data_IF_237170428395
#
_entry.id   IF_237170428395
#
_cell.length_a   1.000
_cell.length_b   1.000
_cell.length_c   1.000
_cell.angle_alpha   90.00
_cell.angle_beta   90.00
_cell.angle_gamma   90.00
#
_symmetry.space_group_name_H-M   'P 1'
#
loop_
_entity.id
_entity.type
_entity.pdbx_description
1 polymer ?
#
# COMPACT_ATOMS: atom_id res chain seq x y z
N UNK A 1 6.12 -0.52 27.63
CA UNK A 1 6.88 -1.91 26.89
C UNK A 1 6.01 -3.38 27.22
N UNK A 2 5.82 -3.72 25.96
CA UNK A 2 5.61 -5.17 25.34
C UNK A 2 6.73 -5.95 25.77
N UNK A 3 6.51 -6.90 26.61
CA UNK A 3 7.24 -7.75 26.96
C UNK A 3 7.41 -9.37 25.98
N UNK A 4 8.00 -9.69 24.97
CA UNK A 4 8.21 -10.48 24.09
C UNK A 4 8.77 -12.10 25.00
N UNK A 5 7.94 -12.81 25.39
CA UNK A 5 8.43 -13.52 25.58
C UNK A 5 10.01 -14.83 25.77
N UNK A 6 10.42 -13.99 24.22
CA UNK A 6 12.04 -14.64 24.44
C UNK A 6 12.88 -13.22 24.95
N UNK A 7 12.32 -12.20 25.23
CA UNK A 7 13.57 -10.88 25.70
C UNK A 7 14.31 -10.55 24.76
N UNK A 8 14.20 -11.47 23.68
CA UNK A 8 14.90 -11.46 22.58
C UNK A 8 14.11 -9.84 21.83
N UNK A 9 15.00 -8.92 21.15
CA UNK A 9 14.37 -7.61 20.35
C UNK A 9 14.28 -8.64 19.12
N UNK A 10 13.02 -7.84 18.38
CA UNK A 10 13.02 -8.58 17.04
C UNK A 10 13.90 -7.09 16.51
N UNK A 11 15.23 -7.93 15.99
CA UNK A 11 15.97 -7.99 15.55
C UNK A 11 15.86 -8.10 13.58
N UNK A 12 15.61 -6.83 13.29
CA UNK A 12 15.35 -6.47 11.76
C UNK A 12 16.97 -6.89 11.32
N UNK A 13 17.42 -7.94 10.41
CA UNK A 13 18.23 -8.10 9.74
C UNK A 13 17.79 -7.26 8.37
N UNK A 14 18.20 -6.52 8.34
CA UNK A 14 18.60 -6.25 6.61
C UNK A 14 19.75 -7.40 5.52
N UNK A 15 18.81 -8.15 4.85
CA UNK A 15 19.62 -8.95 4.10
C UNK A 15 20.64 -8.10 3.44
N UNK A 16 22.01 -7.56 4.08
CA UNK A 16 22.88 -6.69 3.48
C UNK A 16 24.07 -7.83 2.95
N UNK A 17 24.13 -9.10 2.25
CA UNK A 17 24.86 -9.52 1.67
C UNK A 17 26.56 -8.95 1.49
N UNK A 18 26.37 -7.94 1.51
CA UNK A 18 27.80 -7.02 1.31
C UNK A 18 28.24 -6.36 2.52
N UNK A 19 28.13 -6.20 3.27
CA UNK A 19 28.67 -5.15 4.63
C UNK A 19 28.94 -5.71 5.61
N UNK A 20 29.40 -6.01 6.44
CA UNK A 20 29.81 -6.86 7.80
C UNK A 20 29.42 -5.70 9.13
N UNK A 21 28.97 -4.59 8.43
CA UNK A 21 28.37 -3.71 9.42
C UNK A 21 26.73 -4.17 9.94
N UNK A 22 26.24 -4.74 10.51
CA UNK A 22 25.46 -5.07 10.83
C UNK A 22 24.92 -4.28 11.72
N UNK A 23 24.21 -2.82 11.46
CA UNK A 23 23.24 -1.83 11.78
C UNK A 23 22.15 -2.55 12.56
N UNK A 24 21.50 -3.70 13.59
CA UNK A 24 20.69 -4.00 14.08
C UNK A 24 20.44 -3.22 15.13
N UNK A 25 19.20 -2.39 14.48
CA UNK A 25 18.32 -1.61 15.27
C UNK A 25 17.19 -2.34 15.83
N UNK A 26 17.52 -2.37 17.19
CA UNK A 26 16.25 -3.63 17.95
C UNK A 26 15.09 -2.44 18.22
N UNK A 27 14.41 -3.17 18.21
CA UNK A 27 12.73 -2.28 18.27
C UNK A 27 12.02 -3.21 19.22
N UNK A 28 10.87 -2.72 20.16
CA UNK A 28 10.45 -2.92 20.90
C UNK A 28 8.41 -2.81 20.46
N UNK A 29 7.95 -3.95 20.54
CA UNK A 29 6.55 -3.78 20.52
C UNK A 29 5.96 -3.46 21.38
N UNK A 30 4.84 -2.68 21.54
CA UNK A 30 4.46 -1.73 22.24
C UNK A 30 3.43 -2.09 22.42
N UNK A 31 2.57 -2.50 24.40
CA UNK A 31 1.32 -3.21 24.58
C UNK A 31 0.23 -2.56 24.21
N UNK A 32 -0.44 -3.45 23.64
CA UNK A 32 -1.40 -3.08 22.71
C UNK A 32 -2.41 -2.52 23.16
N UNK A 33 -2.73 -2.23 24.62
CA UNK A 33 -3.28 -1.09 25.40
C UNK A 33 -2.66 0.23 25.40
N UNK A 34 -1.77 0.24 25.36
CA UNK A 34 -0.66 1.27 25.73
C UNK A 34 -0.84 2.29 24.45
N UNK A 35 -0.61 1.10 23.30
CA UNK A 35 -0.59 1.78 22.02
C UNK A 35 -2.17 2.73 21.93
N UNK A 36 -2.96 2.11 21.90
CA UNK A 36 -4.72 2.45 21.92
C UNK A 36 -4.45 3.92 22.55
N UNK A 37 -3.56 3.99 23.43
CA UNK A 37 -4.11 5.06 24.65
C UNK A 37 -3.36 6.50 23.84
N UNK A 38 -2.06 6.04 23.11
CA UNK A 38 -1.33 6.86 22.72
C UNK A 38 -2.21 7.46 21.34
N UNK A 39 -2.42 6.66 20.90
CA UNK A 39 -3.70 6.93 19.56
C UNK A 39 -4.50 8.02 20.12
N UNK A 40 -5.22 8.28 21.22
CA UNK A 40 -6.50 9.11 21.96
C UNK A 40 -5.29 10.29 22.24
N UNK A 41 -4.00 10.73 22.46
CA UNK A 41 -2.92 11.74 22.73
C UNK A 41 -2.94 12.35 21.73
N UNK A 42 -2.45 11.02 20.23
CA UNK A 42 -2.16 11.63 19.03
C UNK A 42 -3.65 12.31 18.13
N UNK A 43 -4.54 11.87 18.41
CA UNK A 43 -5.95 12.60 17.95
C UNK A 43 -6.13 14.03 18.42
N UNK A 44 -6.29 14.26 19.47
CA UNK A 44 -6.37 15.00 20.34
C UNK A 44 -5.44 15.91 20.20
N UNK A 45 -4.23 16.04 19.26
CA UNK A 45 -3.19 16.80 18.93
C UNK A 45 -3.12 17.32 17.53
N UNK A 46 -3.95 16.58 16.93
CA UNK A 46 -4.22 16.26 15.28
C UNK A 46 -4.82 17.33 15.22
N UNK A 47 -6.87 17.05 16.32
CA UNK A 47 -7.29 17.76 16.10
C UNK A 47 -7.35 19.67 17.21
N UNK A 48 -6.39 19.56 17.64
CA UNK A 48 -5.76 20.67 17.65
C UNK A 48 -5.62 21.40 16.59
N UNK A 49 -4.56 20.99 15.65
CA UNK A 49 -4.57 21.62 14.35
C UNK A 49 -5.79 21.76 13.31
N UNK A 50 -6.86 21.65 14.23
CA UNK A 50 -8.19 21.72 12.74
C UNK A 50 -8.36 20.72 11.80
N UNK A 51 -7.42 19.70 11.98
CA UNK A 51 -7.82 18.51 11.13
C UNK A 51 -8.35 17.09 11.98
N UNK A 52 -9.06 16.51 11.28
CA UNK A 52 -9.72 15.37 11.52
C UNK A 52 -8.99 14.26 10.67
N UNK A 53 -8.46 14.37 9.77
CA UNK A 53 -7.71 13.40 9.22
C UNK A 53 -6.23 12.66 9.73
N UNK A 54 -6.72 11.69 9.97
CA UNK A 54 -5.62 10.40 11.05
C UNK A 54 -5.42 9.49 10.00
N UNK A 55 -3.85 9.55 10.07
CA UNK A 55 -3.14 8.61 9.37
C UNK A 55 -2.45 7.78 10.18
N UNK A 56 -2.32 6.33 10.16
CA UNK A 56 -1.42 5.24 10.99
C UNK A 56 -1.01 4.14 10.31
N UNK A 57 0.67 4.35 10.50
CA UNK A 57 1.00 3.41 9.96
C UNK A 57 1.20 1.36 10.15
N UNK A 58 1.03 1.43 11.30
CA UNK A 58 0.64 0.10 12.38
C UNK A 58 -0.55 -0.41 12.59
N UNK A 59 -1.67 0.58 13.42
CA UNK A 59 -2.45 0.38 13.52
C UNK A 59 -3.23 -0.13 12.09
N UNK A 60 -4.01 -1.11 12.02
CA UNK A 60 -4.74 -2.05 10.88
C UNK A 60 -3.43 -2.34 9.72
N UNK A 61 -2.00 -2.88 10.44
CA UNK A 61 -0.97 -2.94 9.37
C UNK A 61 -0.53 -4.54 10.57
N UNK A 62 0.05 -4.27 11.60
CA UNK A 62 1.30 -4.95 12.56
C UNK A 62 -0.20 -5.25 13.52
N UNK A 63 -0.14 -6.82 13.72
CA UNK A 63 -0.84 -7.32 14.32
C UNK A 63 -0.20 -8.12 15.71
N UNK A 64 -0.01 -7.86 16.65
CA UNK A 64 0.87 -8.71 18.25
C UNK A 64 0.23 -8.40 19.19
N UNK A 65 0.15 -9.93 20.02
CA UNK A 65 0.05 -9.66 20.83
C UNK A 65 1.25 -9.61 22.11
N UNK A 66 0.71 -9.60 23.77
CA UNK A 66 2.21 -9.08 24.40
C UNK A 66 1.83 -10.50 25.13
N UNK A 67 3.19 -10.58 25.31
CA UNK A 67 3.22 -12.47 26.10
C UNK A 67 4.17 -12.09 27.43
N UNK A 68 4.02 -11.34 27.73
CA UNK A 68 4.54 -11.02 29.08
C UNK A 68 3.53 -11.97 30.12
N UNK A 69 4.35 -12.59 31.26
CA UNK A 69 3.29 -13.75 31.99
C UNK A 69 2.17 -13.00 32.98
N UNK A 70 2.63 -11.74 33.23
CA UNK A 70 1.50 -11.35 34.38
C UNK A 70 0.47 -10.38 34.17
N UNK A 71 0.69 -10.39 32.49
CA UNK A 71 -0.45 -9.46 32.12
C UNK A 71 -0.34 -9.54 30.51
N UNK A 72 -0.51 -10.70 30.07
CA UNK A 72 -0.64 -11.80 28.49
C UNK A 72 -1.88 -10.84 28.09
N UNK A 73 -1.68 -10.30 26.89
CA UNK A 73 -2.49 -9.96 25.79
C UNK A 73 -2.55 -10.94 24.46
N UNK A 74 -3.55 -11.38 24.50
CA UNK A 74 -3.35 -12.25 23.50
C UNK A 74 -3.70 -11.69 21.80
N UNK A 75 -3.19 -12.31 20.61
CA UNK A 75 -3.04 -11.57 19.25
C UNK A 75 -4.71 -11.49 19.28
N UNK A 76 -5.63 -11.89 19.68
CA UNK A 76 -7.29 -11.69 19.18
C UNK A 76 -8.06 -10.66 20.17
N UNK A 77 -7.26 -10.30 21.40
CA UNK A 77 -7.85 -9.47 22.25
C UNK A 77 -7.32 -8.38 21.83
N UNK A 78 -5.58 -8.15 21.44
CA UNK A 78 -5.10 -6.94 20.51
C UNK A 78 -5.70 -6.39 19.56
N UNK A 79 -5.99 -7.53 18.44
CA UNK A 79 -6.96 -7.60 17.13
C UNK A 79 -8.46 -6.58 17.56
N UNK A 80 -8.86 -6.79 19.18
CA UNK A 80 -10.45 -6.43 19.43
C UNK A 80 -10.24 -5.00 20.13
N UNK A 81 -8.70 -4.87 20.69
CA UNK A 81 -8.72 -3.53 20.79
C UNK A 81 -8.50 -2.32 19.88
N UNK A 82 -7.62 -2.95 18.61
CA UNK A 82 -7.31 -2.02 17.33
C UNK A 82 -8.67 -1.83 16.84
N UNK A 83 -9.96 -3.12 16.40
CA UNK A 83 -10.79 -2.96 15.97
C UNK A 83 -11.74 -1.46 16.34
N UNK A 84 -12.05 -1.68 18.26
CA UNK A 84 -12.70 -0.42 18.62
C UNK A 84 -11.99 0.72 18.73
N UNK A 85 -10.89 0.62 18.61
CA UNK A 85 -10.37 2.05 18.51
C UNK A 85 -10.35 2.73 17.32
N UNK A 86 -10.54 2.12 15.94
CA UNK A 86 -10.62 2.35 14.75
C UNK A 86 -12.54 2.49 14.02
N UNK A 87 -13.22 1.76 14.95
CA UNK A 87 -15.00 2.33 15.35
C UNK A 87 -14.90 3.68 16.11
N UNK A 88 -14.28 4.00 17.25
CA UNK A 88 -14.18 4.85 18.14
C UNK A 88 -13.65 6.43 16.84
N UNK A 89 -12.51 5.79 16.44
CA UNK A 89 -12.10 7.11 15.82
C UNK A 89 -13.24 7.74 14.47
N UNK A 90 -13.79 7.12 13.69
CA UNK A 90 -15.38 7.00 12.30
C UNK A 90 -16.59 8.08 13.71
N UNK A 91 -16.56 7.43 14.19
CA UNK A 91 -17.58 7.56 15.05
C UNK A 91 -17.20 9.02 15.55
N UNK A 92 -16.37 9.67 16.03
CA UNK A 92 -15.83 10.97 16.34
C UNK A 92 -15.61 11.69 14.98
N UNK A 93 -16.04 11.29 14.14
CA UNK A 93 -16.36 12.01 12.55
C UNK A 93 -14.81 12.14 12.20
N UNK A 94 -13.89 11.36 12.50
CA UNK A 94 -12.41 11.24 11.85
C UNK A 94 -12.36 10.56 10.32
N UNK A 95 -11.37 11.27 10.05
CA UNK A 95 -10.85 10.75 8.23
C UNK A 95 -9.81 9.80 8.28
N UNK A 96 -9.88 8.53 8.37
CA UNK A 96 -8.87 7.21 8.52
C UNK A 96 -7.79 6.96 7.42
N UNK A 97 -6.70 7.16 7.63
CA UNK A 97 -5.90 6.54 6.11
C UNK A 97 -4.96 5.24 7.54
N UNK A 98 -4.48 4.02 6.82
CA UNK A 98 -3.90 2.99 7.24
C UNK A 98 -3.10 2.74 6.36
N UNK A 99 -2.04 1.89 6.73
CA UNK A 99 -1.21 1.13 5.87
C UNK A 99 -1.43 -0.39 5.54
N UNK A 100 -0.86 -0.81 4.45
CA UNK A 100 -1.00 -2.66 3.81
C UNK A 100 -2.47 -2.76 4.02
N UNK A 101 -3.50 -2.61 5.11
CA UNK A 101 -4.49 -2.92 4.68
C UNK A 101 -5.02 -3.66 5.52
N UNK A 102 -5.06 -4.22 6.49
CA UNK A 102 -5.38 -6.00 6.73
C UNK A 102 -6.97 -5.58 7.23
N UNK A 103 -7.83 -6.69 6.35
CA UNK A 103 -9.07 -6.66 6.31
C UNK A 103 -9.68 -6.59 7.53
N UNK A 104 -9.24 -6.64 8.85
CA UNK A 104 -10.09 -6.28 10.18
C UNK A 104 -10.52 -4.80 10.40
N UNK A 105 -9.24 -4.03 9.21
CA UNK A 105 -8.84 -2.52 9.36
C UNK A 105 -9.68 -1.94 8.45
N UNK A 106 -9.89 -2.74 6.97
CA UNK A 106 -10.31 -1.77 6.26
C UNK A 106 -12.04 -1.24 6.51
N UNK A 107 -12.69 -1.97 6.67
CA UNK A 107 -14.18 -1.46 7.18
C UNK A 107 -14.29 -0.08 7.41
N UNK A 108 -13.29 0.42 8.23
CA UNK A 108 -13.01 1.67 9.28
C UNK A 108 -12.19 2.32 8.32
N UNK A 109 -11.50 2.40 7.27
CA UNK A 109 -10.24 3.41 6.83
C UNK A 109 -11.89 3.95 6.28
N UNK A 110 -10.92 5.04 5.90
CA UNK A 110 -11.32 5.91 4.26
C UNK A 110 -10.03 5.64 3.51
N UNK A 111 -8.87 5.32 3.39
CA UNK A 111 -7.96 5.72 2.63
C UNK A 111 -7.02 4.42 2.81
N UNK A 112 -6.51 3.11 1.91
CA UNK A 112 -5.29 2.52 2.15
C UNK A 112 -4.13 3.13 1.66
N UNK A 113 -2.60 3.16 1.53
CA UNK A 113 -1.29 3.17 1.45
C UNK A 113 -0.77 2.21 1.10
N UNK A 114 0.44 1.88 0.49
CA UNK A 114 1.21 0.62 0.72
C UNK A 114 0.24 -0.60 0.93
N UNK A 115 -0.79 -1.31 0.05
CA UNK A 115 -1.27 -1.86 0.02
C UNK A 115 -0.69 -2.73 -1.22
N UNK A 116 -0.38 -4.01 -0.61
CA UNK A 116 0.11 -5.14 -1.72
C UNK A 116 -0.08 -5.44 -2.63
N UNK A 117 -0.15 -5.02 -4.15
CA UNK A 117 -0.98 -5.26 -4.93
C UNK A 117 -0.47 -6.76 -5.48
N UNK A 118 0.43 -7.71 -4.90
CA UNK A 118 0.49 -8.66 -5.65
C UNK A 118 0.34 -9.77 -4.31
N UNK A 119 0.09 -10.80 -4.77
CA UNK A 119 0.19 -11.99 -3.95
C UNK A 119 1.75 -12.26 -4.09
N UNK A 120 2.48 -13.41 -2.76
CA UNK A 120 3.78 -13.30 -2.39
C UNK A 120 3.87 -14.77 -3.18
N UNK A 121 5.29 -14.80 -4.06
CA UNK A 121 5.36 -15.37 -5.25
C UNK A 121 6.04 -16.38 -4.37
N UNK A 122 5.87 -17.76 -4.34
CA UNK A 122 5.80 -18.98 -4.00
C UNK A 122 6.09 -19.76 -5.00
N UNK A 123 7.37 -21.01 -5.42
CA UNK A 123 7.29 -21.76 -6.00
C UNK A 123 6.09 -22.47 -7.19
N UNK A 124 4.95 -22.74 -6.30
CA UNK A 124 3.95 -23.43 -6.88
C UNK A 124 2.54 -22.35 -7.18
N UNK A 125 3.30 -21.22 -7.28
CA UNK A 125 2.09 -20.19 -7.81
C UNK A 125 2.76 -19.92 -9.30
N UNK A 126 1.67 -20.64 -10.50
CA UNK A 126 2.36 -20.30 -11.99
C UNK A 126 1.45 -18.65 -12.27
N UNK A 127 0.13 -18.39 -11.66
CA UNK A 127 -0.14 -16.57 -11.62
C UNK A 127 -0.75 -16.23 -10.63
N UNK A 128 -0.74 -14.66 -10.01
CA UNK A 128 -0.79 -14.01 -9.81
C UNK A 128 -2.50 -13.15 -9.82
N UNK A 129 -3.09 -13.97 -9.11
CA UNK A 129 -4.65 -12.46 -8.91
C UNK A 129 -4.51 -11.51 -8.23
N UNK A 130 -5.53 -10.29 -8.92
CA UNK A 130 -5.03 -9.26 -7.77
C UNK A 130 -6.41 -9.38 -7.07
N UNK A 131 -6.80 -10.48 -6.27
CA UNK A 131 -8.09 -10.81 -5.89
C UNK A 131 -8.79 -10.00 -4.53
N UNK A 132 -7.51 -9.15 -3.91
CA UNK A 132 -7.59 -8.25 -2.50
C UNK A 132 -8.59 -7.13 -3.17
N UNK A 133 -7.43 -6.20 -4.10
CA UNK A 133 -8.00 -5.07 -4.83
C UNK A 133 -9.24 -5.29 -5.39
N UNK A 134 -9.51 -6.47 -6.29
CA UNK A 134 -10.59 -6.56 -6.92
C UNK A 134 -11.77 -6.86 -5.91
N UNK A 135 -11.97 -7.33 -5.03
CA UNK A 135 -12.63 -7.16 -3.95
C UNK A 135 -13.18 -6.13 -3.14
N UNK A 136 -12.23 -5.03 -3.24
CA UNK A 136 -11.95 -3.82 -2.46
C UNK A 136 -12.60 -2.31 -3.27
N UNK A 137 -12.12 -2.75 -4.88
CA UNK A 137 -12.63 -1.30 -5.65
C UNK A 137 -13.84 -0.99 -5.51
N UNK A 138 -13.80 -0.12 -5.53
CA UNK A 138 -15.28 0.75 -5.87
C UNK A 138 -15.53 1.27 -4.40
N UNK A 139 -15.20 0.29 -3.27
CA UNK A 139 -15.65 0.34 -1.74
C UNK A 139 -15.01 1.56 -0.98
N UNK A 140 -13.25 1.32 -1.40
CA UNK A 140 -12.42 2.11 -0.53
C UNK A 140 -11.29 2.40 -1.88
N UNK A 141 -11.31 3.88 -1.67
CA UNK A 141 -9.81 4.02 -2.41
C UNK A 141 -8.13 3.58 -1.77
N UNK A 142 -7.45 3.11 -2.69
CA UNK A 142 -6.29 2.79 -2.20
C UNK A 142 -5.28 2.62 -3.16
N UNK A 143 -3.63 2.80 -2.76
CA UNK A 143 -2.87 3.14 -3.25
C UNK A 143 -1.80 1.50 -3.66
N UNK A 144 -0.77 1.26 -3.92
CA UNK A 144 0.35 0.76 -3.86
C UNK A 144 1.29 0.94 -3.15
N UNK A 145 2.56 0.15 -3.05
CA UNK A 145 3.88 0.99 -2.72
C UNK A 145 4.16 2.17 -3.03
N UNK A 146 5.11 3.40 -2.21
CA UNK A 146 5.55 4.62 -3.51
C UNK A 146 6.54 3.94 -4.34
N UNK A 147 6.27 4.31 -5.73
CA UNK A 147 6.59 4.16 -6.81
C UNK A 147 7.93 4.70 -6.73
N UNK A 148 8.24 5.95 -6.44
CA UNK A 148 9.84 5.94 -6.62
C UNK A 148 10.72 5.60 -5.61
N UNK A 149 10.45 4.27 -5.00
CA UNK A 149 11.20 4.13 -4.49
C UNK A 149 11.16 2.29 -4.30
N UNK A 150 10.60 1.93 -5.37
CA UNK A 150 10.47 0.63 -5.96
C UNK A 150 11.74 0.09 -6.88
N UNK A 151 12.41 -1.05 -6.25
CA UNK A 151 13.11 -1.40 -7.08
C UNK A 151 12.71 -1.73 -8.89
N UNK A 152 11.86 -1.93 -9.31
CA UNK A 152 11.29 -1.34 -10.61
C UNK A 152 10.01 -0.72 -10.70
N UNK A 153 10.62 0.91 -10.77
CA UNK A 153 9.06 1.92 -10.82
C UNK A 153 7.78 1.33 -11.84
N UNK A 154 8.84 1.00 -13.10
CA UNK A 154 7.49 0.43 -14.20
C UNK A 154 6.54 -0.47 -13.77
N UNK A 155 7.41 -1.75 -12.73
CA UNK A 155 6.69 -2.68 -12.71
C UNK A 155 5.51 -2.37 -11.63
N UNK A 156 6.03 -1.27 -10.55
CA UNK A 156 5.15 -0.86 -9.43
C UNK A 156 4.34 -0.10 -10.02
N UNK A 157 4.33 0.83 -11.02
CA UNK A 157 2.86 1.73 -11.80
C UNK A 157 2.48 0.63 -12.87
N UNK A 158 2.86 -0.32 -13.23
CA UNK A 158 1.77 -1.67 -14.41
C UNK A 158 1.03 -2.07 -13.25
N UNK A 159 1.57 -2.71 -12.46
CA UNK A 159 0.84 -3.60 -10.72
C UNK A 159 -0.53 -2.59 -10.33
N UNK A 160 -0.14 -1.02 -10.51
CA UNK A 160 -0.77 0.15 -9.95
C UNK A 160 -1.84 0.10 -11.01
N UNK A 161 -1.97 0.40 -12.47
CA UNK A 161 -2.83 0.30 -12.99
C UNK A 161 -3.71 -1.40 -13.49
N UNK A 162 -3.05 -2.03 -13.19
CA UNK A 162 -4.01 -3.87 -13.10
C UNK A 162 -4.65 -4.01 -12.48
N UNK A 163 -4.63 -3.39 -10.95
CA UNK A 163 -4.94 -3.49 -10.07
C UNK A 163 -6.31 -2.14 -9.53
N UNK A 164 -5.68 -1.38 -10.43
CA UNK A 164 -7.15 0.05 -10.82
C UNK A 164 -6.50 0.81 -9.16
N UNK A 165 -5.29 0.72 -8.77
CA UNK A 165 -4.78 1.53 -7.28
C UNK A 165 -4.63 2.66 -7.94
N UNK A 166 -4.55 3.98 -7.08
CA UNK A 166 -3.89 5.13 -6.72
C UNK A 166 -2.02 5.21 -6.85
N UNK A 167 -1.82 6.29 -7.27
CA UNK A 167 -0.54 6.23 -7.11
C UNK A 167 -0.01 6.88 -6.26
N UNK A 168 1.22 6.29 -5.57
CA UNK A 168 2.01 6.66 -4.31
C UNK A 168 3.06 7.04 -4.53
N UNK A 169 3.86 7.99 -3.83
CA UNK A 169 4.83 8.84 -3.76
C UNK A 169 5.30 9.38 -2.41
N UNK A 170 6.89 9.05 -2.08
CA UNK A 170 7.47 9.64 -0.79
C UNK A 170 8.14 10.49 -1.41
N UNK A 171 8.10 11.80 -0.46
CA UNK A 171 8.91 13.21 -0.90
C UNK A 171 9.48 13.74 0.16
N UNK A 172 10.81 14.09 0.05
CA UNK A 172 10.80 15.04 1.35
C UNK A 172 11.68 16.47 0.17
N UNK A 173 11.66 17.56 0.88
CA UNK A 173 11.99 19.13 0.07
C UNK A 173 13.61 19.30 -0.36
N UNK A 174 14.26 18.23 0.67
CA UNK A 174 15.69 18.63 0.87
C UNK A 174 16.30 17.48 -0.19
N UNK A 175 17.47 17.48 -0.41
CA UNK A 175 18.29 16.39 -1.56
C UNK A 175 18.57 15.38 -0.39
N UNK A 176 18.11 14.21 -1.25
CA UNK A 176 18.22 12.57 -0.65
C UNK A 176 19.59 12.80 0.00
N UNK A 177 20.22 13.42 -0.33
CA UNK A 177 22.03 13.27 0.08
C UNK A 177 22.36 13.19 1.37
N UNK A 178 21.05 14.23 2.72
CA UNK A 178 20.32 14.12 3.78
C UNK A 178 20.55 13.21 4.39
N UNK A 179 19.74 12.15 3.50
CA UNK A 179 19.21 10.97 4.46
C UNK A 179 20.51 9.99 4.78
N UNK A 180 21.77 10.08 4.01
CA UNK A 180 23.04 8.72 3.69
C UNK A 180 22.77 8.08 4.49
N UNK A 181 22.82 8.37 6.34
CA UNK A 181 23.12 7.77 7.01
C UNK A 181 22.38 6.41 7.57
N UNK A 182 22.95 5.33 7.72
CA UNK A 182 22.30 4.02 7.66
C UNK A 182 20.72 3.43 7.31
N UNK A 183 20.18 4.34 8.31
CA UNK A 183 18.74 3.77 8.61
C UNK A 183 17.78 4.47 8.53
N UNK A 184 18.43 5.38 7.22
CA UNK A 184 17.34 6.16 6.21
C UNK A 184 17.63 5.52 4.73
N UNK A 185 18.36 5.04 4.20
CA UNK A 185 18.90 4.53 2.93
C UNK A 185 17.90 4.24 1.86
N UNK A 186 16.76 3.36 2.93
CA UNK A 186 15.83 2.97 1.95
C UNK A 186 14.98 4.39 1.45
N UNK A 187 14.93 5.76 1.39
CA UNK A 187 14.90 6.72 1.19
C UNK A 187 15.60 7.37 0.03
N UNK A 188 16.54 6.58 -0.47
CA UNK A 188 17.50 7.45 -1.71
C UNK A 188 16.60 8.15 -3.14
N UNK A 189 15.45 7.94 -3.26
CA UNK A 189 14.98 8.55 -4.44
C UNK A 189 13.90 9.51 -4.15
N UNK A 190 13.96 10.07 -3.03
CA UNK A 190 12.45 10.87 -2.45
C UNK A 190 12.63 12.68 -2.99
N UNK A 191 13.75 13.03 -3.35
CA UNK A 191 13.69 14.94 -3.10
C UNK A 191 12.33 14.98 -4.33
N UNK A 192 11.26 16.32 -3.89
CA UNK A 192 10.36 16.25 -5.15
C UNK A 192 10.94 17.00 -6.17
N UNK A 193 11.34 17.94 -6.49
CA UNK A 193 12.61 18.31 -7.21
C UNK A 193 12.95 17.63 -8.35
N UNK A 194 13.34 16.44 -8.25
CA UNK A 194 13.76 15.12 -9.36
C UNK A 194 12.33 14.55 -9.58
N UNK A 195 11.73 14.80 -8.85
CA UNK A 195 10.34 13.88 -9.67
C UNK A 195 9.08 14.43 -9.93
N UNK A 196 9.02 15.37 -9.39
CA UNK A 196 7.92 16.43 -9.69
C UNK A 196 7.41 16.40 -11.56
N UNK A 197 8.25 16.35 -11.86
CA UNK A 197 7.71 16.68 -13.40
C UNK A 197 6.73 15.07 -14.05
N UNK A 198 7.70 13.61 -13.59
CA UNK A 198 7.66 12.65 -14.04
C UNK A 198 6.20 12.30 -12.91
N UNK A 199 6.26 12.73 -12.31
CA UNK A 199 4.68 12.29 -11.16
C UNK A 199 3.75 13.04 -11.61
N UNK A 200 3.70 14.14 -12.32
CA UNK A 200 2.81 14.90 -12.73
C UNK A 200 2.37 14.74 -14.04
N UNK A 201 3.30 13.81 -15.34
CA UNK A 201 2.81 13.34 -16.12
C UNK A 201 1.90 12.18 -16.25
N UNK A 202 3.08 11.16 -15.06
CA UNK A 202 2.25 9.51 -14.78
C UNK A 202 1.07 10.00 -14.14
N UNK A 203 0.21 11.20 -13.82
CA UNK A 203 -1.11 11.19 -12.78
C UNK A 203 -2.18 11.94 -13.68
N UNK A 204 -1.51 13.18 -14.81
CA UNK A 204 -2.54 12.92 -15.75
C UNK A 204 -2.59 12.10 -16.75
N UNK A 205 -2.03 10.94 -17.17
CA UNK A 205 -2.30 9.49 -17.48
C UNK A 205 -2.55 9.27 -17.00
N UNK A 206 -2.92 8.57 -15.42
CA UNK A 206 -3.82 7.92 -14.49
C UNK A 206 -4.76 8.16 -14.79
N UNK A 207 -5.14 9.72 -14.24
CA UNK A 207 -6.42 10.47 -14.26
C UNK A 207 -7.14 9.98 -15.73
N UNK A 208 -6.63 10.04 -17.29
CA UNK A 208 -7.20 10.10 -18.23
C UNK A 208 -7.86 8.79 -18.28
N UNK A 209 -6.58 7.36 -17.66
CA UNK A 209 -6.67 5.96 -18.49
C UNK A 209 -8.05 5.56 -16.85
N UNK A 210 -8.22 6.10 -15.93
CA UNK A 210 -9.05 5.89 -15.15
C UNK A 210 -10.28 6.91 -14.73
N UNK A 211 -10.62 7.65 -15.46
CA UNK A 211 -11.90 8.31 -15.26
C UNK A 211 -12.66 7.90 -15.25
N UNK A 212 -13.71 8.10 -14.30
CA UNK A 212 -15.17 7.45 -14.01
C UNK A 212 -14.93 6.00 -13.58
N UNK A 213 -13.51 5.38 -13.05
CA UNK A 213 -13.82 3.84 -12.64
C UNK A 213 -13.27 3.64 -11.10
N UNK A 214 -13.32 5.01 -10.33
CA UNK A 214 -12.58 4.80 -8.76
C UNK A 214 -13.67 4.21 -8.08
N UNK A 215 -14.94 4.53 -8.47
CA UNK A 215 -15.93 4.23 -7.00
C UNK A 215 -16.94 2.99 -8.19
N UNK A 216 -16.34 2.07 -9.27
CA UNK A 216 -16.92 1.16 -9.67
C UNK A 216 -16.03 0.03 -9.27
N UNK A 217 -17.05 -1.19 -9.39
CA UNK A 217 -16.47 -2.46 -8.97
C UNK A 217 -15.20 -2.49 -9.91
N UNK A 218 -15.04 -3.90 -9.89
CA UNK A 218 -13.83 -4.88 -10.78
C UNK A 218 -14.71 -5.74 -10.98
N UNK A 219 -15.01 -6.22 -12.40
CA UNK A 219 -15.86 -7.35 -13.01
C UNK A 219 -15.42 -7.75 -13.24
N UNK A 220 -14.29 -7.70 -13.66
CA UNK A 220 -13.69 -9.13 -14.36
C UNK A 220 -12.15 -8.50 -14.55
N UNK A 221 -10.98 -9.73 -14.17
CA UNK A 221 -9.59 -9.51 -14.89
C UNK A 221 -9.36 -10.65 -15.53
N UNK A 222 -8.56 -10.72 -15.93
CA UNK A 222 -8.38 -11.43 -17.08
C UNK A 222 -6.76 -11.56 -17.86
N UNK A 223 -6.03 -12.56 -18.02
CA UNK A 223 -4.79 -13.03 -18.77
C UNK A 223 -5.30 -12.99 -19.97
N UNK A 224 -4.99 -12.06 -20.92
CA UNK A 224 -5.91 -12.14 -22.28
C UNK A 224 -4.71 -12.43 -22.99
N UNK A 225 -2.90 -12.36 -23.06
CA UNK A 225 -1.92 -13.13 -23.46
C UNK A 225 -1.02 -13.31 -22.53
N UNK A 226 0.24 -13.75 -22.78
CA UNK A 226 0.79 -13.89 -22.12
C UNK A 226 1.87 -12.50 -21.64
N UNK A 227 2.42 -12.33 -20.53
CA UNK A 227 2.64 -10.79 -19.33
C UNK A 227 1.27 -9.59 -20.08
N UNK A 228 -0.13 -10.35 -20.36
CA UNK A 228 -0.86 -9.06 -20.70
C UNK A 228 -1.99 -9.26 -20.34
N UNK A 229 -2.61 -8.07 -19.22
CA UNK A 229 -4.01 -8.24 -18.28
C UNK A 229 -4.36 -7.50 -18.66
N UNK A 230 -6.13 -7.93 -18.10
CA UNK A 230 -6.88 -6.71 -19.12
C UNK A 230 -7.89 -6.82 -17.50
N UNK A 231 -7.86 -5.49 -16.80
CA UNK A 231 -9.21 -5.62 -16.32
C UNK A 231 -10.46 -4.56 -16.45
N UNK A 232 -11.44 -5.27 -16.33
CA UNK A 232 -12.60 -4.36 -16.65
C UNK A 232 -13.55 -4.15 -15.58
N UNK A 233 -14.19 -2.62 -15.87
CA UNK A 233 -14.57 -2.23 -14.36
C UNK A 233 -15.99 -1.94 -14.67
N UNK A 234 -16.85 -1.93 -13.63
CA UNK A 234 -18.50 -1.82 -13.90
C UNK A 234 -19.02 -0.79 -14.73
N UNK A 235 -19.69 -0.83 -15.46
CA UNK A 235 -19.50 -0.07 -17.01
C UNK A 235 -18.93 -0.25 -17.75
N UNK A 236 -17.76 -0.97 -18.05
CA UNK A 236 -17.77 -1.59 -19.18
C UNK A 236 -16.51 -1.09 -19.75
N UNK A 237 -16.07 -0.46 -18.85
CA UNK A 237 -14.48 0.77 -19.09
C UNK A 237 -13.63 -0.75 -18.38
N UNK A 238 -12.48 -0.73 -19.46
CA UNK A 238 -11.24 -1.74 -19.07
C UNK A 238 -10.17 -1.08 -19.16
N UNK A 239 -8.97 -1.76 -18.90
CA UNK A 239 -7.71 -1.28 -19.16
C UNK A 239 -6.74 -2.51 -19.43
N UNK A 240 -5.86 -2.16 -20.46
CA UNK A 240 -4.84 -3.26 -20.91
C UNK A 240 -4.05 -3.13 -19.91
N UNK A 241 -2.45 -3.67 -19.57
CA UNK A 241 -1.66 -4.08 -18.60
C UNK A 241 -0.61 -4.81 -19.65
N UNK A 242 0.23 -3.75 -20.41
CA UNK A 242 1.36 -5.37 -21.22
C UNK A 242 2.97 -4.78 -20.13
N UNK A 243 2.76 -5.61 -19.89
CA UNK A 243 4.47 -6.27 -18.98
C UNK A 243 5.49 -6.53 -20.10
N UNK A 244 4.64 -6.68 -21.63
CA UNK A 244 6.43 -7.50 -22.36
C UNK A 244 6.96 -5.87 -22.78
N UNK A 245 8.50 -6.33 -23.26
CA UNK A 245 9.21 -5.55 -23.87
C UNK A 245 9.01 -5.03 -25.33
N UNK A 246 7.57 -5.47 -25.51
CA UNK A 246 7.35 -5.76 -27.31
C UNK A 246 5.80 -4.98 -26.93
N UNK A 247 5.50 -4.06 -27.99
CA UNK A 247 4.08 -3.83 -28.22
C UNK A 247 2.87 -4.46 -28.16
N UNK A 248 1.91 -4.79 -27.72
CA UNK A 248 0.56 -5.31 -27.87
C UNK A 248 -0.43 -4.96 -28.58
N UNK A 249 -0.89 -5.99 -29.55
CA UNK A 249 -2.00 -5.09 -30.67
C UNK A 249 -3.48 -5.61 -29.57
N UNK A 250 -4.18 -5.02 -28.88
CA UNK A 250 -5.26 -5.04 -28.89
C UNK A 250 -6.88 -4.68 -29.48
N UNK A 251 -7.37 -5.50 -30.45
CA UNK A 251 -8.85 -4.79 -30.83
C UNK A 251 -8.38 -3.55 -32.11
N UNK A 252 -7.88 -3.40 -32.68
CA UNK A 252 -6.57 -2.78 -33.39
C UNK A 252 -6.25 -1.23 -32.52
N UNK A 253 -6.21 -1.46 -31.32
CA UNK A 253 -5.15 -0.29 -30.77
C UNK A 253 -3.71 -0.79 -30.15
N UNK A 254 -2.81 0.05 -30.16
CA UNK A 254 -1.38 -0.53 -29.68
C UNK A 254 -1.57 -0.20 -28.43
N UNK A 255 -0.68 -1.15 -27.73
CA UNK A 255 -0.40 -0.89 -25.85
C UNK A 255 0.60 -1.24 -26.21
N UNK A 256 1.78 -0.20 -26.03
CA UNK A 256 3.48 -0.08 -26.08
C UNK A 256 3.92 -0.98 -25.15
N UNK A 257 5.04 -1.07 -25.51
CA UNK A 257 5.67 -2.20 -24.04
C UNK A 257 6.10 -1.66 -22.99
N UNK A 258 5.85 -2.45 -22.17
CA UNK A 258 6.00 -2.23 -20.27
C UNK A 258 4.59 -0.55 -20.12
N UNK A 259 3.76 -0.83 -20.60
CA UNK A 259 2.64 0.19 -20.97
C UNK A 259 1.43 -0.57 -20.29
N UNK A 260 0.78 0.46 -20.30
CA UNK A 260 -0.94 0.58 -20.11
C UNK A 260 -1.78 1.42 -20.95
N UNK A 261 -3.06 0.99 -21.41
CA UNK A 261 -3.96 2.26 -21.80
C UNK A 261 -5.24 1.87 -21.47
N UNK A 262 -6.46 2.85 -21.29
CA UNK A 262 -7.84 2.61 -21.37
C UNK A 262 -8.21 1.85 -22.90
N UNK A 263 -9.13 0.67 -22.49
CA UNK A 263 -9.63 0.61 -24.14
C UNK A 263 -11.66 0.21 -24.29
N UNK A 264 -11.88 0.20 -24.78
CA UNK A 264 -13.46 -0.28 -24.95
C UNK A 264 -13.86 -1.82 -24.84
N UNK A 265 -14.35 -1.80 -23.38
CA UNK A 265 -15.02 -3.18 -23.34
C UNK A 265 -15.26 -3.80 -24.69
N UNK A 266 -14.97 -4.82 -24.85
CA UNK A 266 -15.95 -5.44 -25.61
C UNK A 266 -16.97 -6.11 -25.33
N UNK A 267 -18.23 -5.38 -26.05
CA UNK A 267 -19.11 -6.66 -26.01
C UNK A 267 -19.05 -8.15 -26.25
N UNK A 268 -19.00 -9.08 -25.88
CA UNK A 268 -19.31 -10.50 -25.59
C UNK A 268 -20.28 -10.64 -25.67
#
# INVERSE_FOLDING_TARGET
ECELYNWDPITYQANDDYTDYHNYDSYYLVKPSYAMDSVDTYVEKVNGYGSKNIGMEDIGNTLAGDYNPKDRVSREAALNLQVKKLQSLKQGGNKVMITSGNQYAVPYADFVTDMNLDARAVNIIDEQVPFYTMALHGLINYSGGAINLADDEKENILKSAESGAGLYFTYIAEKTSVLQDGKYTRYYACNYDDWKKDTLSLYNKFNETFEGTYDKAIDKHEKIAEGVYKTTFEGGKAVVVNYNYSNYQYNGQEIAARDFAAVKGGEE
#
